data_IF_238677588957
#
_entry.id   IF_238677588957
#
_cell.length_a   1.000
_cell.length_b   1.000
_cell.length_c   1.000
_cell.angle_alpha   90.00
_cell.angle_beta   90.00
_cell.angle_gamma   90.00
#
_symmetry.space_group_name_H-M   'P 1'
#
loop_
_entity.id
_entity.type
_entity.pdbx_description
1 polymer ?
#
# COMPACT_ATOMS: atom_id res chain seq x y z
N UNK A 1 -6.84 -15.28 17.27
CA UNK A 1 -5.66 -15.44 18.17
C UNK A 1 -4.67 -14.34 18.34
N UNK A 2 -3.91 -14.41 19.39
CA UNK A 2 -3.31 -13.14 20.10
C UNK A 2 -1.73 -13.78 19.88
N UNK A 3 -0.96 -13.28 19.35
CA UNK A 3 0.23 -13.49 20.30
C UNK A 3 1.19 -12.84 20.95
N UNK A 4 1.36 -13.31 22.14
CA UNK A 4 1.55 -12.92 22.95
C UNK A 4 2.46 -12.28 23.51
N UNK A 5 3.85 -12.96 22.48
CA UNK A 5 5.44 -12.27 22.73
C UNK A 5 5.45 -11.19 21.61
N UNK A 6 4.38 -10.71 21.24
CA UNK A 6 4.64 -9.77 19.94
C UNK A 6 3.18 -8.94 20.01
N UNK A 7 2.39 -8.95 21.20
CA UNK A 7 1.02 -8.60 20.72
C UNK A 7 0.38 -7.99 20.08
N UNK A 8 0.51 -8.76 19.03
CA UNK A 8 -0.14 -8.68 17.68
C UNK A 8 -1.07 -9.83 17.34
N UNK A 9 -2.04 -9.54 16.47
CA UNK A 9 -3.54 -10.50 16.41
C UNK A 9 -2.58 -11.20 14.89
N UNK A 10 -3.05 -12.46 15.01
CA UNK A 10 -2.30 -13.76 14.22
C UNK A 10 -3.65 -13.59 13.05
N UNK A 11 -4.66 -14.16 14.27
CA UNK A 11 -5.86 -14.65 13.38
C UNK A 11 -7.20 -14.08 14.13
N UNK A 12 -8.09 -13.68 12.99
CA UNK A 12 -9.78 -13.26 13.40
C UNK A 12 -10.50 -13.97 12.74
N UNK A 13 -11.47 -14.48 13.62
CA UNK A 13 -12.75 -15.38 12.55
C UNK A 13 -14.07 -14.95 13.32
N UNK A 14 -14.92 -14.95 12.56
CA UNK A 14 -15.79 -14.39 12.81
C UNK A 14 -17.07 -16.01 12.44
N UNK A 15 -16.80 -17.01 12.50
CA UNK A 15 -17.48 -18.04 11.82
C UNK A 15 -17.66 -18.28 10.66
N UNK A 16 -18.49 -18.27 9.83
CA UNK A 16 -18.54 -18.50 8.35
C UNK A 16 -18.82 -17.18 7.47
N UNK A 17 -18.61 -16.38 8.13
CA UNK A 17 -18.55 -14.64 7.47
C UNK A 17 -17.24 -14.46 7.04
N UNK A 18 -15.98 -14.68 7.80
CA UNK A 18 -14.86 -13.99 7.84
C UNK A 18 -13.61 -14.55 8.92
N UNK A 19 -12.69 -15.28 8.31
CA UNK A 19 -11.76 -15.55 8.55
C UNK A 19 -9.88 -15.39 8.13
N UNK A 20 -9.86 -14.00 8.70
CA UNK A 20 -8.33 -13.43 8.71
C UNK A 20 -7.57 -13.88 9.03
N UNK A 21 -6.40 -14.82 9.09
CA UNK A 21 -5.32 -15.00 8.86
C UNK A 21 -4.06 -13.50 8.45
N UNK A 22 -2.99 -12.99 9.58
CA UNK A 22 -2.47 -11.91 9.34
C UNK A 22 -1.07 -12.80 9.51
N UNK A 23 0.17 -12.34 8.69
CA UNK A 23 1.52 -12.24 8.61
C UNK A 23 2.01 -11.21 8.72
N UNK A 24 3.39 -11.88 9.42
CA UNK A 24 4.07 -10.34 10.14
C UNK A 24 5.78 -10.71 9.82
N UNK A 25 6.42 -9.77 9.58
CA UNK A 25 8.28 -9.80 9.08
C UNK A 25 8.84 -9.50 10.49
N UNK A 26 10.01 -9.79 11.06
CA UNK A 26 10.61 -9.50 12.15
C UNK A 26 10.61 -8.34 12.97
N UNK A 27 10.06 -7.00 11.93
CA UNK A 27 9.98 -5.84 12.53
C UNK A 27 8.52 -5.32 12.79
N UNK A 28 7.57 -6.55 12.19
CA UNK A 28 6.64 -6.31 12.72
C UNK A 28 6.05 -5.41 12.11
N UNK A 29 6.16 -5.28 10.62
CA UNK A 29 5.40 -5.29 9.89
C UNK A 29 4.36 -5.69 9.03
N UNK A 30 3.15 -5.65 8.63
CA UNK A 30 1.99 -6.82 8.22
C UNK A 30 2.42 -7.08 6.53
N UNK A 31 3.06 -8.48 6.25
CA UNK A 31 2.94 -8.86 5.20
C UNK A 31 2.03 -9.61 4.15
N UNK A 32 1.24 -9.76 5.14
CA UNK A 32 0.19 -11.06 4.63
C UNK A 32 -1.84 -11.03 5.48
N UNK A 33 -2.49 -10.61 4.33
CA UNK A 33 -3.92 -11.02 4.91
C UNK A 33 -4.73 -12.08 3.71
N UNK A 34 -5.14 -13.00 5.22
CA UNK A 34 -5.31 -14.05 4.29
C UNK A 34 -7.03 -14.18 4.86
N UNK A 35 -7.37 -14.46 3.73
CA UNK A 35 -9.27 -14.78 4.21
C UNK A 35 -9.83 -16.07 3.66
N UNK A 36 -9.43 -17.18 5.13
CA UNK A 36 -9.89 -18.70 4.55
C UNK A 36 -11.26 -19.21 4.51
N UNK A 37 -12.35 -18.19 4.38
CA UNK A 37 -13.76 -18.68 4.10
C UNK A 37 -13.75 -19.20 2.14
N UNK A 38 -14.49 -19.75 1.81
CA UNK A 38 -14.74 -20.28 0.91
C UNK A 38 -14.90 -19.19 -0.18
N UNK A 39 -14.58 -18.88 -1.55
CA UNK A 39 -15.00 -17.83 -1.91
C UNK A 39 -15.02 -16.15 -1.29
N UNK A 40 -13.77 -16.37 -0.08
CA UNK A 40 -13.35 -15.35 0.38
C UNK A 40 -12.39 -14.65 -0.77
N UNK A 41 -12.03 -13.27 -0.44
CA UNK A 41 -11.02 -12.27 -0.82
C UNK A 41 -9.79 -12.69 -1.08
N UNK A 42 -9.29 -13.05 -2.57
CA UNK A 42 -7.65 -13.67 -2.76
C UNK A 42 -6.80 -12.64 -1.81
N UNK A 43 -5.64 -13.51 -1.72
CA UNK A 43 -5.19 -12.79 -0.01
C UNK A 43 -4.11 -11.89 -0.51
N UNK A 44 -3.85 -10.45 0.28
CA UNK A 44 -3.47 -9.50 0.47
C UNK A 44 -1.97 -9.62 0.89
N UNK A 45 -0.99 -9.20 0.34
CA UNK A 45 0.52 -8.90 0.41
C UNK A 45 0.88 -7.86 0.54
N UNK A 46 1.62 -7.00 1.57
CA UNK A 46 3.08 -6.00 1.19
C UNK A 46 3.57 -5.77 1.45
N UNK A 47 5.00 -4.98 1.00
CA UNK A 47 6.41 -5.33 1.27
C UNK A 47 6.77 -3.96 1.68
N UNK A 48 7.82 -3.65 2.23
CA UNK A 48 8.34 -2.69 2.54
C UNK A 48 9.69 -1.97 2.39
N UNK A 49 10.11 -0.71 2.27
CA UNK A 49 11.08 -0.44 2.31
C UNK A 49 12.41 -0.15 3.58
N UNK A 50 13.38 -0.63 3.80
CA UNK A 50 14.75 -0.27 4.66
C UNK A 50 14.22 0.52 5.92
N UNK A 51 12.97 1.13 5.61
CA UNK A 51 12.58 2.42 6.79
C UNK A 51 11.30 1.83 7.52
N UNK A 52 11.01 0.69 7.15
CA UNK A 52 9.63 0.21 7.21
C UNK A 52 8.60 1.28 6.63
N UNK A 53 8.64 1.95 5.57
CA UNK A 53 7.51 2.69 4.95
C UNK A 53 7.07 1.35 4.12
N UNK A 54 5.46 1.27 3.51
CA UNK A 54 4.72 0.53 2.27
C UNK A 54 5.66 0.58 1.32
N UNK A 55 6.22 -0.28 0.64
CA UNK A 55 6.70 0.20 -0.61
C UNK A 55 5.66 -0.45 -1.80
N UNK A 56 4.86 -1.26 -1.82
CA UNK A 56 3.83 -2.06 -2.18
C UNK A 56 2.78 -2.64 -1.17
N UNK A 57 1.70 -2.97 -2.12
CA UNK A 57 0.54 -3.39 -1.41
C UNK A 57 -0.22 -4.26 -3.35
N UNK A 58 -0.37 -5.29 -2.92
CA UNK A 58 -0.97 -6.35 -4.10
C UNK A 58 -2.42 -7.42 -3.31
N UNK A 59 -2.84 -7.82 -4.61
CA UNK A 59 -4.04 -9.17 -4.25
C UNK A 59 -5.24 -8.71 -4.08
N UNK A 60 -6.22 -9.27 -3.31
CA UNK A 60 -7.35 -8.63 -3.31
C UNK A 60 -8.05 -7.97 -2.77
N UNK A 61 -7.66 -6.45 -3.18
CA UNK A 61 -8.29 -5.35 -2.56
C UNK A 61 -10.08 -5.15 -3.41
N UNK A 62 -10.51 -4.31 -2.53
CA UNK A 62 -11.67 -3.16 -3.34
C UNK A 62 -11.19 -2.60 -4.36
N UNK A 63 -11.14 -2.85 -5.41
CA UNK A 63 -10.49 -1.65 -6.14
C UNK A 63 -8.87 -2.19 -7.02
N UNK A 64 -8.25 -0.96 -7.74
CA UNK A 64 -6.83 -1.93 -7.83
C UNK A 64 -5.73 -1.15 -6.82
N UNK A 65 -5.36 -2.70 -5.94
CA UNK A 65 -4.30 -2.37 -5.11
C UNK A 65 -3.11 -0.95 -6.02
N UNK A 66 -2.35 -0.61 -4.66
CA UNK A 66 -1.38 0.37 -4.98
C UNK A 66 0.30 -0.62 -5.21
N UNK A 67 0.70 -1.15 -6.48
CA UNK A 67 1.36 -2.08 -6.48
C UNK A 67 3.02 -1.32 -6.58
N UNK A 68 2.93 0.02 -6.39
CA UNK A 68 4.08 1.25 -6.23
C UNK A 68 3.99 1.85 -5.05
N UNK A 69 4.79 2.42 -4.24
CA UNK A 69 4.73 3.83 -3.23
C UNK A 69 6.17 3.95 -3.62
N UNK A 70 6.67 5.03 -3.70
CA UNK A 70 7.78 5.74 -3.14
C UNK A 70 7.75 7.27 -2.49
N UNK A 71 9.16 7.43 -1.56
CA UNK A 71 9.08 8.23 -0.48
C UNK A 71 10.55 9.23 -0.57
N UNK A 72 10.40 10.31 -0.50
CA UNK A 72 11.71 11.07 -0.22
C UNK A 72 12.19 10.77 1.32
N UNK A 73 13.29 11.21 1.62
CA UNK A 73 14.18 11.43 2.88
C UNK A 73 13.42 11.41 4.17
N UNK A 74 12.70 12.48 3.89
CA UNK A 74 11.92 13.01 5.01
C UNK A 74 10.22 12.48 5.25
N UNK A 75 10.08 11.53 4.21
CA UNK A 75 8.68 10.31 4.76
C UNK A 75 7.51 10.91 3.50
N UNK A 76 7.95 12.03 2.60
CA UNK A 76 6.78 12.81 1.95
C UNK A 76 6.30 11.54 0.64
N UNK A 77 5.29 10.76 0.14
CA UNK A 77 4.65 9.66 -0.64
C UNK A 77 5.26 10.74 -1.58
N UNK A 78 6.21 10.54 -2.76
CA UNK A 78 6.91 11.30 -4.16
C UNK A 78 6.31 10.25 -5.52
N UNK A 79 5.62 9.02 -5.22
CA UNK A 79 5.32 8.34 -5.70
C UNK A 79 3.75 7.22 -5.42
N UNK A 80 3.12 7.38 -5.93
CA UNK A 80 1.56 6.51 -5.78
C UNK A 80 1.08 5.82 -6.83
N UNK A 81 1.25 4.51 -7.04
CA UNK A 81 0.72 3.43 -8.14
C UNK A 81 1.44 4.15 -9.85
N UNK A 82 2.52 4.89 -9.61
CA UNK A 82 3.19 5.60 -10.98
C UNK A 82 2.48 7.31 -11.10
N UNK A 83 1.92 7.46 -10.22
CA UNK A 83 1.63 9.32 -9.92
C UNK A 83 1.97 9.62 -8.81
N UNK A 84 3.55 10.55 -9.75
CA UNK A 84 4.17 11.62 -8.96
C UNK A 84 3.66 12.67 -8.46
N UNK A 85 3.95 12.78 -7.06
CA UNK A 85 3.78 14.17 -6.61
C UNK A 85 5.36 14.80 -6.03
N UNK A 86 5.18 16.25 -6.00
CA UNK A 86 6.27 17.28 -5.74
C UNK A 86 5.77 17.71 -4.75
N UNK A 87 6.79 18.10 -3.20
CA UNK A 87 6.50 18.50 -1.92
C UNK A 87 7.82 19.59 -2.13
N UNK A 88 7.11 20.94 -2.76
CA UNK A 88 8.14 21.95 -3.38
C UNK A 88 8.06 22.69 -1.56
N UNK A 89 8.95 23.11 -0.63
CA UNK A 89 9.09 23.91 0.39
C UNK A 89 8.59 25.40 0.04
N UNK A 90 7.75 25.65 -0.69
CA UNK A 90 7.34 26.92 -0.78
C UNK A 90 6.19 27.45 0.21
N UNK A 91 6.93 27.97 0.54
CA UNK A 91 6.30 29.26 1.34
C UNK A 91 4.95 29.91 2.08
N UNK A 92 4.20 28.75 2.51
CA UNK A 92 2.86 28.81 2.53
C UNK A 92 2.68 27.25 2.43
N UNK A 93 1.73 26.86 4.10
CA UNK A 93 1.51 25.90 4.57
C UNK A 93 0.73 25.27 3.78
N UNK A 94 0.16 23.53 3.16
CA UNK A 94 -0.85 23.15 2.29
C UNK A 94 -1.22 23.50 0.82
N UNK A 95 0.33 23.38 -0.48
CA UNK A 95 -0.36 23.17 -1.44
C UNK A 95 0.15 21.80 -1.70
N UNK A 96 -0.54 20.98 -1.95
CA UNK A 96 -0.42 19.77 -3.12
C UNK A 96 -0.73 19.75 -4.01
N UNK A 97 -0.28 19.72 -5.75
CA UNK A 97 -0.18 19.30 -6.60
C UNK A 97 0.21 17.53 -7.25
N UNK A 98 -1.33 17.48 -7.27
CA UNK A 98 -1.00 15.70 -8.51
C UNK A 98 -0.12 16.68 -9.79
N UNK A 99 0.53 15.76 -10.27
CA UNK A 99 1.34 15.86 -11.65
C UNK A 99 0.66 14.13 -11.87
N UNK A 100 0.13 14.69 -12.94
CA UNK A 100 -0.54 14.05 -14.31
C UNK A 100 0.34 14.13 -15.71
N UNK A 101 1.59 12.74 -15.75
CA UNK A 101 1.95 13.07 -16.97
C UNK A 101 1.25 13.41 -18.21
N UNK A 102 0.94 14.01 -18.52
CA UNK A 102 0.39 14.44 -20.53
C UNK A 102 1.23 13.71 -21.17
N UNK A 103 0.72 12.62 -21.55
CA UNK A 103 1.09 11.96 -22.80
C UNK A 103 1.30 13.37 -23.93
N UNK A 104 2.41 13.46 -24.70
CA UNK A 104 2.62 14.39 -25.58
C UNK A 104 2.40 13.39 -26.64
N UNK A 105 0.46 13.53 -27.30
CA UNK A 105 0.47 13.16 -28.56
C UNK A 105 0.78 14.46 -30.06
N UNK A 106 2.07 14.05 -30.28
CA UNK A 106 2.50 15.01 -31.44
C UNK A 106 1.66 14.55 -32.70
N UNK A 107 0.65 14.58 -32.69
CA UNK A 107 0.38 14.74 -34.18
C UNK A 107 1.16 15.76 -35.33
N UNK A 108 1.81 15.27 -36.44
CA UNK A 108 1.71 15.73 -37.90
C UNK A 108 1.57 14.79 -38.56
N UNK A 109 0.46 15.89 -39.34
CA UNK A 109 -0.43 15.92 -40.60
C UNK A 109 1.22 15.74 -41.66
N UNK A 110 0.66 15.12 -43.12
CA UNK A 110 1.43 15.25 -44.13
C UNK A 110 0.25 14.90 -44.96
#
# INVERSE_FOLDING_TARGET
>A
MYNDQTFRVTNRSTGSHQDLTYGYDPAGNLTSIVDNIQGGTAGRTFTYDPLNRLASASGGFPGSPCNNYGYNAIGNITDKCGIAFQYTIHRSPASVRRHLSERKELHLRS
#
